data_IF_109018746672
#
_entry.id   IF_109018746672
#
_cell.length_a   1.000
_cell.length_b   1.000
_cell.length_c   1.000
_cell.angle_alpha   90.00
_cell.angle_beta   90.00
_cell.angle_gamma   90.00
#
_symmetry.space_group_name_H-M   'P 1'
#
loop_
_entity.id
_entity.type
_entity.pdbx_description
1 polymer ?
#
# COMPACT_ATOMS: atom_id res chain seq x y z
N UNK A 1 -10.03 60.18 -0.14
CA UNK A 1 -9.03 59.72 1.18
C UNK A 1 -9.01 58.34 0.61
N UNK A 2 -8.27 57.80 -0.57
CA UNK A 2 -8.61 56.47 -0.93
C UNK A 2 -7.68 55.17 0.40
N UNK A 3 -8.61 54.72 0.49
CA UNK A 3 -7.97 53.51 2.01
C UNK A 3 -6.34 52.90 0.87
N UNK A 4 -5.73 52.70 1.64
CA UNK A 4 -4.98 51.65 0.70
C UNK A 4 -5.26 50.57 0.71
N UNK A 5 -4.63 50.15 -0.14
CA UNK A 5 -5.06 48.56 -0.92
C UNK A 5 -4.45 47.74 0.09
N UNK A 6 -4.93 46.97 0.50
CA UNK A 6 -4.35 45.57 2.02
C UNK A 6 -3.99 44.69 1.02
N UNK A 7 -2.71 44.22 1.37
CA UNK A 7 -1.87 43.29 0.48
C UNK A 7 -2.33 41.84 0.87
N UNK A 8 -2.82 40.68 -0.30
CA UNK A 8 -3.73 40.01 -0.23
C UNK A 8 -3.22 38.97 1.44
N UNK A 9 -2.21 38.96 1.66
CA UNK A 9 -1.85 38.41 2.95
C UNK A 9 -2.43 39.05 4.18
N UNK A 10 -2.79 40.33 4.73
CA UNK A 10 -3.67 40.80 5.21
C UNK A 10 -4.81 40.50 5.25
N UNK A 11 -5.35 40.06 4.68
CA UNK A 11 -7.01 39.39 4.76
C UNK A 11 -7.32 38.48 5.22
N UNK A 12 -5.78 37.60 5.61
CA UNK A 12 -6.24 36.22 6.23
C UNK A 12 -6.82 36.63 7.84
N UNK A 13 -7.68 36.43 8.48
CA UNK A 13 -8.05 36.59 9.53
C UNK A 13 -7.11 35.70 10.45
N UNK A 14 -7.13 35.79 11.77
CA UNK A 14 -6.16 35.08 12.89
C UNK A 14 -7.37 33.23 12.84
N UNK A 15 -6.47 32.44 12.30
CA UNK A 15 -7.11 31.17 12.18
C UNK A 15 -6.88 30.60 13.03
N UNK A 16 -8.02 30.30 14.13
CA UNK A 16 -7.64 29.53 15.27
C UNK A 16 -7.83 28.25 15.09
N UNK A 17 -6.49 27.93 15.97
CA UNK A 17 -6.02 26.27 16.10
C UNK A 17 -6.39 25.40 16.90
N UNK A 18 -6.26 24.07 16.35
CA UNK A 18 -6.77 22.73 16.80
C UNK A 18 -6.40 23.02 18.56
N UNK A 19 -7.16 22.41 19.60
CA UNK A 19 -6.50 22.61 21.10
C UNK A 19 -5.76 21.77 21.22
N UNK A 20 -5.27 20.79 20.81
CA UNK A 20 -4.50 19.42 20.80
C UNK A 20 -3.94 19.29 19.79
N UNK A 21 -2.17 18.85 19.75
CA UNK A 21 -1.09 18.91 18.55
C UNK A 21 -1.79 19.50 17.11
N UNK A 22 -1.72 20.59 17.19
CA UNK A 22 -2.02 21.84 15.89
C UNK A 22 -1.36 21.89 14.70
N UNK A 23 -0.12 21.08 14.56
CA UNK A 23 0.65 20.82 13.69
C UNK A 23 0.59 19.67 13.19
N UNK A 24 1.01 19.71 11.94
CA UNK A 24 0.91 18.32 11.29
C UNK A 24 2.19 18.20 10.01
N UNK A 25 2.83 16.86 10.16
CA UNK A 25 3.57 16.45 9.23
C UNK A 25 3.07 16.18 8.17
N UNK A 26 3.05 16.59 6.63
CA UNK A 26 2.60 16.44 5.89
C UNK A 26 3.61 16.06 4.85
N UNK A 27 3.27 14.72 4.10
CA UNK A 27 3.88 14.55 3.10
C UNK A 27 2.83 15.12 1.45
N UNK A 28 3.48 15.74 0.59
CA UNK A 28 2.82 16.81 -0.27
C UNK A 28 3.05 16.35 -2.13
N UNK A 29 2.30 16.03 -2.49
CA UNK A 29 2.79 15.71 -3.76
C UNK A 29 3.35 17.09 -5.11
N UNK A 30 4.45 17.23 -4.85
CA UNK A 30 5.16 18.17 -5.25
C UNK A 30 5.43 18.19 -6.56
N UNK A 31 5.23 16.27 -7.06
CA UNK A 31 6.07 16.09 -8.61
C UNK A 31 7.62 16.42 -8.50
N UNK A 32 8.43 16.51 -7.53
CA UNK A 32 8.91 16.37 -7.46
C UNK A 32 10.01 15.82 -6.26
N UNK A 33 11.07 15.09 -6.74
CA UNK A 33 11.89 14.33 -6.19
C UNK A 33 12.64 14.35 -4.67
N UNK A 34 13.57 15.17 -5.50
CA UNK A 34 14.45 16.22 -4.00
C UNK A 34 13.36 17.01 -3.09
N UNK A 35 11.76 16.99 -3.45
CA UNK A 35 11.11 17.69 -2.53
C UNK A 35 10.29 16.06 -1.81
N UNK A 36 10.93 15.08 -1.60
CA UNK A 36 10.26 14.12 -1.20
C UNK A 36 10.55 13.93 0.02
N UNK A 37 9.90 14.66 0.86
CA UNK A 37 10.08 15.06 2.39
C UNK A 37 8.42 15.65 2.90
N UNK A 38 8.57 15.17 4.64
CA UNK A 38 7.88 16.39 5.29
C UNK A 38 7.61 17.53 5.47
N UNK A 39 6.71 18.19 4.88
CA UNK A 39 6.63 19.91 5.05
C UNK A 39 5.44 19.98 6.60
N UNK A 40 5.50 20.76 7.40
CA UNK A 40 4.72 21.30 9.04
C UNK A 40 3.49 22.24 8.11
N UNK A 41 2.39 21.86 8.45
CA UNK A 41 1.02 22.45 8.49
C UNK A 41 0.63 22.81 9.48
N UNK A 42 -0.23 24.01 9.69
CA UNK A 42 -1.02 24.03 10.79
C UNK A 42 -2.62 23.54 10.77
N UNK A 43 -3.48 23.29 11.77
CA UNK A 43 -4.39 22.25 11.48
C UNK A 43 -5.67 23.61 11.73
N UNK A 44 -6.75 24.69 11.43
CA UNK A 44 -7.67 24.80 11.88
C UNK A 44 -8.75 24.48 12.45
N UNK A 45 -8.93 24.57 14.07
CA UNK A 45 -9.92 24.13 15.16
C UNK A 45 -11.36 23.73 14.11
N UNK A 46 -11.24 24.19 13.06
CA UNK A 46 -12.78 23.71 12.17
C UNK A 46 -12.55 22.38 11.42
N UNK A 47 -11.86 21.85 11.42
CA UNK A 47 -11.19 20.38 10.97
C UNK A 47 -10.79 19.42 12.10
N UNK A 48 -11.64 17.82 11.99
CA UNK A 48 -11.36 16.97 12.78
C UNK A 48 -10.29 15.91 11.93
N UNK A 49 -9.05 16.02 11.90
CA UNK A 49 -7.96 15.08 10.66
C UNK A 49 -7.69 14.49 11.76
N UNK A 50 -6.78 13.39 11.10
CA UNK A 50 -5.50 12.55 11.77
C UNK A 50 -4.87 12.55 11.20
N UNK A 51 -3.86 11.37 11.33
CA UNK A 51 -2.11 10.94 10.57
C UNK A 51 -3.38 10.00 9.88
N UNK A 52 -2.88 10.27 8.60
CA UNK A 52 -3.40 9.05 7.95
C UNK A 52 -4.95 9.63 7.04
N UNK A 53 -4.94 11.20 7.19
CA UNK A 53 -6.03 11.76 6.06
C UNK A 53 -5.48 12.38 5.41
N UNK A 54 -6.61 12.42 4.11
CA UNK A 54 -5.90 13.46 3.64
C UNK A 54 -6.16 14.70 3.44
N UNK A 55 -5.23 15.65 3.30
CA UNK A 55 -5.53 16.87 2.84
C UNK A 55 -5.39 17.77 1.75
N UNK A 56 -5.87 18.93 1.53
CA UNK A 56 -5.30 19.85 0.15
C UNK A 56 -4.81 21.31 1.24
N UNK A 57 -3.01 21.46 0.79
CA UNK A 57 -2.41 22.38 1.11
C UNK A 57 -1.43 23.37 0.59
N UNK A 58 -1.03 24.12 0.98
CA UNK A 58 -0.60 25.42 -0.62
C UNK A 58 0.59 25.13 0.05
N UNK A 59 1.71 25.08 -1.59
CA UNK A 59 2.71 24.93 -1.61
C UNK A 59 3.09 26.19 -2.71
N UNK A 60 4.33 26.30 -2.41
CA UNK A 60 4.91 27.61 -4.00
C UNK A 60 3.68 28.19 -4.81
N UNK A 61 2.89 28.97 -3.92
CA UNK A 61 1.46 29.57 -4.96
C UNK A 61 0.30 28.30 -5.21
N UNK A 62 0.77 27.12 -4.89
CA UNK A 62 -0.57 26.07 -5.57
C UNK A 62 -1.10 25.34 -4.68
N UNK A 63 -2.16 24.80 -4.85
CA UNK A 63 -3.21 23.61 -3.89
C UNK A 63 -2.27 22.38 -4.19
N UNK A 64 -1.61 21.59 -3.54
CA UNK A 64 -1.39 20.18 -3.44
C UNK A 64 -2.30 19.37 -2.81
N UNK A 65 -2.04 18.33 -3.56
CA UNK A 65 -2.81 16.93 -2.48
C UNK A 65 -1.49 16.85 -1.84
N UNK A 66 -2.27 16.12 -0.18
CA UNK A 66 -1.13 16.01 0.71
C UNK A 66 -1.48 14.55 1.86
N UNK A 67 -0.82 14.01 2.09
CA UNK A 67 -1.21 13.03 3.47
C UNK A 67 -0.65 13.39 4.50
N UNK A 68 -1.61 13.46 5.47
CA UNK A 68 -0.98 13.67 6.96
C UNK A 68 -0.43 12.63 7.80
N UNK A 69 0.83 12.62 8.31
CA UNK A 69 2.10 11.21 8.75
C UNK A 69 1.56 11.54 10.29
N UNK A 70 2.01 12.32 11.15
CA UNK A 70 2.24 13.13 12.31
C UNK A 70 1.13 14.48 12.89
N UNK A 71 0.55 13.94 13.61
CA UNK A 71 0.21 15.56 14.37
C UNK A 71 1.37 15.92 15.52
N UNK A 72 1.57 16.71 15.92
CA UNK A 72 2.39 17.26 16.69
C UNK A 72 1.91 18.96 17.78
N UNK A 73 2.27 18.65 18.85
CA UNK A 73 2.26 19.51 19.88
C UNK A 73 2.77 20.88 19.48
N UNK A 74 4.18 20.88 19.09
CA UNK A 74 5.12 21.95 18.40
C UNK A 74 5.94 21.96 16.95
N UNK A 75 6.56 22.59 16.72
CA UNK A 75 6.97 22.82 15.17
C UNK A 75 8.38 23.74 15.30
N UNK A 76 9.55 23.17 15.08
CA UNK A 76 10.50 24.70 14.83
C UNK A 76 10.62 25.48 13.78
N UNK A 77 9.45 25.48 12.69
CA UNK A 77 9.12 26.68 12.17
C UNK A 77 8.48 27.50 12.26
N UNK A 78 9.01 28.75 12.06
CA UNK A 78 8.71 30.07 12.73
C UNK A 78 7.04 30.81 12.09
N UNK A 79 6.87 29.88 11.09
CA UNK A 79 5.74 30.45 10.10
C UNK A 79 5.04 29.38 9.71
N UNK A 80 3.99 28.31 10.20
CA UNK A 80 3.59 27.72 8.87
C UNK A 80 2.04 28.00 8.51
N UNK A 81 2.03 27.47 7.30
CA UNK A 81 1.06 27.74 6.93
C UNK A 81 -0.61 26.95 7.52
N UNK A 82 -1.79 27.64 7.05
CA UNK A 82 -2.72 26.85 7.73
C UNK A 82 -2.79 25.37 6.32
N UNK A 83 -3.40 24.08 6.56
CA UNK A 83 -4.00 23.76 4.94
C UNK A 83 -4.91 24.38 4.99
N UNK A 84 -5.63 24.09 3.71
CA UNK A 84 -6.67 24.43 3.09
C UNK A 84 -7.92 23.60 3.45
N UNK A 85 -7.87 22.73 3.46
CA UNK A 85 -9.13 21.59 3.77
C UNK A 85 -8.82 19.72 3.81
N UNK A 86 -9.99 19.18 4.40
CA UNK A 86 -9.62 17.95 4.16
C UNK A 86 -9.70 17.30 3.08
N UNK A 87 -9.62 16.01 2.54
CA UNK A 87 -9.97 15.62 0.91
C UNK A 87 -10.32 14.01 1.18
N UNK A 88 -12.04 13.77 0.77
CA UNK A 88 -12.15 12.86 0.37
C UNK A 88 -11.03 11.23 0.37
N UNK A 89 -10.82 10.38 0.58
CA UNK A 89 -9.91 9.44 0.60
C UNK A 89 -9.92 8.16 1.54
N UNK A 90 -9.13 6.85 1.12
CA UNK A 90 -9.14 6.14 1.88
C UNK A 90 -8.17 6.56 2.97
N UNK A 91 -8.87 6.29 4.35
CA UNK A 91 -7.79 6.02 5.05
C UNK A 91 -6.49 5.54 5.30
N UNK A 92 -5.43 6.12 5.54
CA UNK A 92 -3.69 5.52 4.83
C UNK A 92 -3.34 5.19 6.62
N UNK A 93 -3.01 3.88 7.51
CA UNK A 93 -2.60 3.72 8.67
C UNK A 93 -1.30 4.05 8.16
N UNK A 94 -1.00 3.96 9.59
CA UNK A 94 1.08 4.48 10.07
C UNK A 94 1.64 2.53 9.43
N UNK A 95 1.42 2.08 9.56
CA UNK A 95 2.03 1.15 8.77
C UNK A 95 1.90 0.62 6.70
N UNK A 96 0.42 1.34 6.58
CA UNK A 96 0.41 1.79 5.70
C UNK A 96 1.63 2.58 4.76
N UNK A 97 1.54 3.54 5.39
CA UNK A 97 2.80 4.74 5.31
C UNK A 97 3.98 4.12 5.31
N UNK A 98 4.31 3.40 6.22
CA UNK A 98 5.91 2.48 6.29
C UNK A 98 6.07 1.29 4.74
N UNK A 99 4.73 0.89 4.49
CA UNK A 99 4.97 0.15 3.40
C UNK A 99 4.99 1.00 2.26
N UNK A 100 4.20 2.07 1.94
CA UNK A 100 4.40 3.05 0.85
C UNK A 100 5.88 3.77 0.23
N UNK A 101 6.22 3.90 1.63
CA UNK A 101 8.05 4.13 1.72
C UNK A 101 9.15 2.99 1.49
N UNK A 102 8.34 1.85 1.89
CA UNK A 102 9.17 1.02 2.04
C UNK A 102 9.35 0.47 -0.13
N UNK A 103 8.22 0.82 -0.60
CA UNK A 103 7.97 0.63 -2.08
C UNK A 103 8.77 1.69 -2.76
N UNK A 104 8.42 3.13 -2.35
CA UNK A 104 8.75 4.51 -2.91
C UNK A 104 10.56 3.67 -3.16
N UNK A 105 10.90 3.94 -1.84
CA UNK A 105 12.76 3.40 -1.53
C UNK A 105 12.89 2.37 -2.43
N UNK A 106 12.70 1.14 -2.93
CA UNK A 106 13.33 -0.31 -3.29
C UNK A 106 13.23 0.20 -4.64
N UNK A 107 12.13 1.11 -5.59
CA UNK A 107 12.39 1.52 -6.93
C UNK A 107 12.86 2.83 -7.44
N UNK A 108 13.26 3.50 -6.26
CA UNK A 108 13.74 4.90 -6.23
C UNK A 108 13.04 5.93 -6.50
N UNK A 109 11.59 6.37 -6.13
CA UNK A 109 10.43 6.89 -7.00
C UNK A 109 10.20 7.68 -5.62
N UNK A 110 9.79 8.98 -6.15
CA UNK A 110 8.39 9.70 -4.69
C UNK A 110 7.58 9.06 -4.44
N UNK A 111 7.27 8.84 -2.99
CA UNK A 111 6.09 8.30 -2.14
C UNK A 111 4.70 8.80 -3.42
N UNK A 112 4.35 10.07 -3.55
CA UNK A 112 3.40 10.61 -4.29
C UNK A 112 2.89 8.98 -5.61
N UNK A 113 4.04 8.45 -6.17
CA UNK A 113 4.06 8.09 -7.67
C UNK A 113 3.43 6.73 -6.85
N UNK A 114 3.48 6.06 -5.58
CA UNK A 114 2.82 5.20 -4.75
C UNK A 114 1.68 5.50 -4.93
N UNK A 115 1.33 6.63 -3.94
CA UNK A 115 -0.02 7.27 -3.20
C UNK A 115 -0.57 7.68 -4.39
N UNK A 116 -0.33 7.52 -5.68
CA UNK A 116 -1.63 8.28 -6.73
C UNK A 116 -2.20 6.77 -7.13
N UNK A 117 -1.37 5.54 -6.73
CA UNK A 117 -1.91 4.35 -7.35
C UNK A 117 -3.31 4.23 -6.24
N UNK A 118 -2.81 4.21 -4.59
CA UNK A 118 -3.39 4.24 -3.54
C UNK A 118 -4.82 4.89 -4.12
N UNK A 119 -4.78 7.10 -3.94
CA UNK A 119 -5.86 7.85 -4.40
C UNK A 119 -6.63 7.15 -5.69
N UNK A 120 -6.24 6.75 -6.81
CA UNK A 120 -7.41 6.09 -7.48
C UNK A 120 -7.80 4.67 -7.49
N UNK A 121 -7.58 3.90 -6.46
CA UNK A 121 -7.71 2.81 -5.85
C UNK A 121 -9.08 2.18 -6.31
N UNK A 122 -9.83 1.47 -7.27
CA UNK A 122 -11.08 1.15 -7.44
C UNK A 122 -11.20 -0.13 -6.65
N UNK A 123 -10.46 -1.13 -6.73
CA UNK A 123 -10.38 -2.69 -6.11
C UNK A 123 -11.00 -2.90 -5.43
N UNK A 124 -11.07 -4.34 -5.01
CA UNK A 124 -12.34 -4.78 -3.79
C UNK A 124 -11.87 -4.41 -2.29
N UNK A 125 -12.47 -4.12 -1.50
CA UNK A 125 -12.58 -3.97 0.01
C UNK A 125 -13.17 -4.78 0.43
N UNK A 126 -12.19 -5.36 1.38
CA UNK A 126 -12.75 -6.61 2.26
C UNK A 126 -13.99 -5.98 2.94
N UNK A 127 -15.25 -6.71 3.37
CA UNK A 127 -15.81 -6.37 4.47
C UNK A 127 -15.26 -6.95 5.86
N UNK A 128 -14.72 -8.00 5.46
CA UNK A 128 -14.20 -8.99 6.90
C UNK A 128 -13.34 -7.97 7.76
N UNK A 129 -13.34 -7.68 8.74
CA UNK A 129 -11.75 -7.76 9.52
C UNK A 129 -10.92 -8.30 9.53
N UNK A 130 -9.65 -7.65 8.50
CA UNK A 130 -8.47 -8.37 8.62
C UNK A 130 -8.09 -9.34 9.73
N UNK A 131 -7.97 -10.33 10.10
CA UNK A 131 -7.44 -10.81 11.19
C UNK A 131 -5.56 -10.62 11.06
N UNK A 132 -5.54 -11.01 11.89
CA UNK A 132 -3.70 -11.07 12.22
C UNK A 132 -2.94 -12.02 11.21
N UNK A 133 -2.59 -11.43 10.41
CA UNK A 133 -1.37 -12.80 9.14
C UNK A 133 -0.22 -12.49 10.52
N UNK A 134 0.75 -13.08 10.34
CA UNK A 134 1.87 -13.81 10.75
C UNK A 134 3.18 -13.32 9.90
N UNK A 135 2.80 -12.65 8.92
CA UNK A 135 3.71 -11.96 8.42
C UNK A 135 4.97 -13.94 7.34
N UNK A 136 3.78 -14.45 7.09
CA UNK A 136 4.38 -16.01 6.88
C UNK A 136 4.42 -15.82 5.16
N UNK A 137 5.55 -16.15 4.70
CA UNK A 137 6.04 -16.20 3.14
C UNK A 137 6.03 -17.50 2.47
N UNK A 138 4.98 -18.28 1.11
CA UNK A 138 5.26 -19.46 0.78
C UNK A 138 5.32 -19.63 -0.12
N UNK A 139 5.41 -20.34 -0.36
CA UNK A 139 5.16 -20.83 -2.30
C UNK A 139 4.77 -21.92 -2.59
N UNK A 140 3.35 -22.30 -3.06
CA UNK A 140 2.92 -23.52 -3.45
C UNK A 140 2.83 -24.39 -4.78
N UNK A 141 3.45 -25.39 -4.78
CA UNK A 141 4.07 -25.25 -6.35
C UNK A 141 2.14 -26.42 -6.65
N UNK A 142 1.84 -25.97 -7.87
CA UNK A 142 0.52 -26.51 -7.82
C UNK A 142 0.78 -27.65 -8.79
N UNK A 143 -0.02 -28.78 -8.39
CA UNK A 143 0.15 -30.37 -9.33
C UNK A 143 -0.60 -30.13 -10.62
N UNK A 144 0.26 -31.13 -11.64
CA UNK A 144 0.09 -30.66 -13.41
C UNK A 144 -1.86 -31.26 -13.55
N UNK A 145 -1.75 -32.38 -12.28
CA UNK A 145 -3.20 -33.50 -12.04
C UNK A 145 -4.51 -32.94 -12.26
N UNK A 146 -4.58 -31.54 -11.40
CA UNK A 146 -5.46 -30.58 -11.37
C UNK A 146 -5.62 -29.65 -12.16
N UNK A 147 -6.84 -29.23 -12.83
CA UNK A 147 -6.87 -27.77 -13.23
C UNK A 147 -6.72 -26.45 -12.85
N UNK A 148 -5.85 -25.46 -12.71
CA UNK A 148 -5.10 -24.53 -12.68
C UNK A 148 -5.98 -23.81 -11.57
N UNK A 149 -7.76 -23.86 -12.18
CA UNK A 149 -8.20 -22.46 -11.59
C UNK A 149 -8.99 -23.27 -10.43
N UNK A 150 -9.30 -24.72 -10.92
CA UNK A 150 -9.67 -25.17 -9.30
C UNK A 150 -8.68 -25.08 -8.55
N UNK A 151 -7.59 -25.47 -8.92
CA UNK A 151 -6.46 -25.53 -7.48
C UNK A 151 -6.02 -24.37 -6.87
N UNK A 152 -6.39 -22.95 -7.50
CA UNK A 152 -6.42 -21.39 -6.94
C UNK A 152 -8.02 -21.27 -6.01
N UNK A 153 -9.38 -21.92 -6.29
CA UNK A 153 -10.29 -21.99 -5.55
C UNK A 153 -10.31 -22.60 -4.66
N UNK A 154 -9.73 -23.63 -4.34
CA UNK A 154 -9.36 -24.61 -3.08
C UNK A 154 -8.63 -24.00 -2.48
N UNK A 155 -8.11 -23.55 -2.75
CA UNK A 155 -6.17 -22.63 -1.74
C UNK A 155 -6.91 -21.58 -1.52
N UNK A 156 -7.62 -20.70 -2.01
CA UNK A 156 -8.29 -19.59 -1.98
C UNK A 156 -9.08 -19.37 -0.82
N UNK A 157 -10.26 -20.60 -1.42
CA UNK A 157 -10.93 -20.75 -0.53
C UNK A 157 -11.00 -21.14 1.42
N UNK A 158 -9.97 -22.12 1.54
CA UNK A 158 -9.30 -22.33 2.49
C UNK A 158 -8.40 -21.20 3.51
N UNK A 159 -8.18 -20.29 2.41
CA UNK A 159 -7.72 -19.71 3.50
C UNK A 159 -8.36 -18.24 3.80
N UNK A 160 -9.66 -18.46 3.20
CA UNK A 160 -10.40 -17.15 2.86
C UNK A 160 -11.24 -17.92 4.72
N UNK A 161 -11.77 -19.03 4.93
CA UNK A 161 -12.46 -19.87 6.08
C UNK A 161 -11.26 -18.84 7.12
N UNK A 162 -10.14 -18.93 7.05
CA UNK A 162 -9.35 -18.39 7.92
C UNK A 162 -9.11 -16.63 8.21
N UNK A 163 -10.11 -16.20 7.19
CA UNK A 163 -9.86 -14.23 7.45
C UNK A 163 -9.53 -14.08 5.68
N UNK A 164 -9.75 -12.91 5.78
CA UNK A 164 -9.58 -11.69 4.33
C UNK A 164 -8.83 -12.06 3.82
N UNK A 165 -9.14 -12.43 2.42
CA UNK A 165 -8.13 -13.18 1.34
C UNK A 165 -8.46 -12.32 -0.08
N UNK A 166 -7.44 -12.00 -0.59
CA UNK A 166 -6.82 -10.85 -1.56
C UNK A 166 -6.18 -11.85 -2.59
N UNK A 167 -6.67 -11.84 -3.42
CA UNK A 167 -6.01 -12.92 -4.72
C UNK A 167 -5.65 -11.94 -5.97
N UNK A 168 -3.89 -11.98 -6.20
CA UNK A 168 -3.72 -11.08 -7.27
C UNK A 168 -3.18 -11.97 -8.49
N UNK A 169 -3.83 -11.58 -9.49
CA UNK A 169 -3.90 -12.62 -10.81
C UNK A 169 -3.23 -11.46 -11.70
N UNK A 170 -2.48 -12.42 -13.08
CA UNK A 170 -1.77 -12.05 -13.78
C UNK A 170 -2.94 -11.28 -14.74
N UNK A 171 -3.86 -11.70 -15.08
CA UNK A 171 -4.49 -11.60 -16.30
C UNK A 171 -5.74 -11.37 -16.20
N UNK A 172 -6.93 -10.53 -16.96
CA UNK A 172 -8.10 -10.36 -16.83
C UNK A 172 -8.85 -11.21 -16.79
N UNK A 173 -8.60 -12.44 -17.96
CA UNK A 173 -9.40 -13.26 -18.52
C UNK A 173 -9.50 -14.82 -16.45
N UNK A 174 -7.96 -14.24 -16.03
CA UNK A 174 -8.43 -15.37 -14.76
C UNK A 174 -8.88 -15.23 -14.01
N UNK A 175 -8.32 -13.57 -13.58
CA UNK A 175 -9.72 -12.64 -12.74
C UNK A 175 -10.94 -12.91 -12.58
N UNK A 176 -11.18 -12.92 -13.75
CA UNK A 176 -13.10 -13.18 -14.67
C UNK A 176 -13.44 -14.63 -14.01
N UNK A 177 -12.73 -15.36 -13.96
CA UNK A 177 -13.09 -17.16 -13.88
C UNK A 177 -12.97 -17.18 -12.20
N UNK A 178 -12.25 -16.17 -11.50
CA UNK A 178 -12.16 -16.46 -10.62
C UNK A 178 -12.82 -15.85 -9.32
N UNK A 179 -13.62 -14.68 -9.98
CA UNK A 179 -14.58 -14.46 -9.06
C UNK A 179 -15.93 -15.21 -8.25
N UNK A 180 -15.85 -14.87 -7.06
CA UNK A 180 -16.67 -15.03 -6.57
C UNK A 180 -17.23 -14.39 -4.74
N UNK A 181 -17.48 -14.51 -4.23
CA UNK A 181 -18.21 -14.15 -2.50
C UNK A 181 -17.47 -14.04 -1.53
N UNK A 182 -16.56 -15.72 -1.72
CA UNK A 182 -15.59 -16.12 -0.67
C UNK A 182 -14.18 -15.01 -0.47
N UNK A 183 -13.70 -14.72 -1.68
CA UNK A 183 -12.81 -14.06 -1.48
C UNK A 183 -12.22 -12.74 -2.68
N UNK A 184 -11.71 -11.67 -2.33
CA UNK A 184 -11.29 -10.71 -3.45
C UNK A 184 -10.40 -11.30 -4.50
N UNK A 185 -11.20 -10.79 -6.22
CA UNK A 185 -9.85 -11.09 -6.81
C UNK A 185 -9.70 -9.76 -7.49
N UNK A 186 -8.28 -9.53 -7.71
CA UNK A 186 -8.04 -8.84 -8.66
C UNK A 186 -6.65 -8.57 -9.59
N UNK A 187 -6.20 -7.74 -10.24
CA UNK A 187 -5.06 -7.20 -10.71
C UNK A 187 -4.17 -6.70 -9.66
N UNK A 188 -2.55 -6.72 -10.74
CA UNK A 188 -1.32 -6.06 -10.33
C UNK A 188 -1.44 -5.24 -9.24
N UNK A 189 -2.58 -3.96 -9.90
CA UNK A 189 -2.12 -2.46 -9.30
C UNK A 189 -3.06 -2.55 -8.07
N UNK A 190 -3.61 -4.17 -7.46
CA UNK A 190 -4.34 -4.34 -6.04
C UNK A 190 -3.49 -4.40 -5.48
N UNK A 191 -2.35 -4.76 -5.57
CA UNK A 191 -1.28 -5.35 -4.00
C UNK A 191 -1.02 -4.27 -3.72
N UNK A 192 -1.25 -2.88 -4.01
CA UNK A 192 -0.75 -1.61 -3.53
C UNK A 192 -2.13 -1.07 -2.49
N UNK A 193 -2.91 -1.84 -2.26
CA UNK A 193 -4.41 -1.53 -1.97
C UNK A 193 -4.29 -0.82 -0.40
N UNK A 194 -5.15 0.20 0.26
CA UNK A 194 -5.27 0.63 1.09
C UNK A 194 -5.67 -0.25 2.49
N UNK A 195 -6.76 -1.25 1.71
CA UNK A 195 -6.97 -2.20 2.32
C UNK A 195 -5.95 -3.02 3.24
N UNK A 196 -6.15 -3.97 4.50
CA UNK A 196 -5.50 -5.18 4.67
C UNK A 196 -6.14 -6.12 4.51
N UNK A 197 -5.12 -7.20 4.38
CA UNK A 197 -5.72 -8.59 3.98
C UNK A 197 -5.18 -9.96 5.34
N UNK A 198 -5.59 -10.89 5.37
CA UNK A 198 -5.23 -11.81 6.41
C UNK A 198 -4.45 -12.23 5.92
N UNK A 199 -4.58 -12.79 4.31
CA UNK A 199 -3.56 -13.26 3.35
C UNK A 199 -3.95 -12.59 2.09
N UNK A 200 -2.95 -12.92 1.17
CA UNK A 200 -2.37 -12.63 -0.13
C UNK A 200 -2.00 -13.69 -0.92
N UNK A 201 -2.29 -13.91 -1.84
CA UNK A 201 -2.41 -15.13 -3.06
C UNK A 201 -1.78 -14.16 -3.96
N UNK A 202 -0.39 -14.58 -4.84
CA UNK A 202 -0.17 -14.00 -5.76
C UNK A 202 -0.09 -14.84 -6.92
N UNK A 203 -0.79 -15.29 -7.72
CA UNK A 203 -1.17 -16.43 -8.87
C UNK A 203 -0.31 -16.04 -10.32
N UNK A 204 0.84 -17.22 -10.43
CA UNK A 204 2.12 -16.89 -11.35
C UNK A 204 2.52 -15.97 -10.60
N UNK A 205 3.91 -15.94 -9.95
CA UNK A 205 4.29 -14.65 -9.71
C UNK A 205 5.48 -14.30 -10.72
N UNK A 206 5.71 -15.05 -11.74
CA UNK A 206 7.10 -15.51 -13.05
C UNK A 206 6.50 -14.48 -13.83
N UNK A 207 4.93 -14.32 -13.76
CA UNK A 207 4.56 -13.57 -14.69
C UNK A 207 4.92 -11.95 -15.15
N UNK A 208 4.84 -11.75 -16.79
CA UNK A 208 5.47 -10.01 -16.48
C UNK A 208 4.44 -9.60 -16.54
N UNK A 209 3.06 -9.92 -16.36
CA UNK A 209 2.05 -8.91 -16.16
C UNK A 209 2.23 -8.59 -14.80
N UNK A 210 2.53 -9.32 -13.86
CA UNK A 210 2.61 -8.93 -12.48
C UNK A 210 3.86 -7.47 -12.75
N UNK A 211 4.06 -7.16 -13.78
CA UNK A 211 5.36 -5.82 -13.54
C UNK A 211 4.43 -4.72 -13.92
N UNK A 212 4.48 -3.57 -13.01
CA UNK A 212 4.21 -2.36 -13.92
C UNK A 212 5.01 -1.21 -14.62
N UNK A 213 4.76 -0.99 -15.85
CA UNK A 213 5.68 -0.70 -16.28
C UNK A 213 6.03 1.46 -16.26
N UNK A 214 4.66 1.59 -15.72
CA UNK A 214 4.77 3.23 -15.49
C UNK A 214 5.01 3.16 -13.70
N UNK A 215 5.41 4.62 -14.02
CA UNK A 215 6.01 5.05 -12.43
C UNK A 215 4.51 4.58 -11.39
N UNK A 216 5.32 4.13 -10.28
CA UNK A 216 6.70 3.60 -9.60
C UNK A 216 7.06 2.00 -10.38
N UNK A 217 7.02 1.49 -11.52
CA UNK A 217 7.77 0.61 -12.26
C UNK A 217 7.10 -0.75 -11.09
N UNK A 218 6.84 -0.71 -10.00
CA UNK A 218 6.82 -2.09 -9.27
C UNK A 218 6.24 -3.37 -10.17
N UNK A 219 6.58 -4.36 -9.08
CA UNK A 219 6.42 -5.70 -8.85
C UNK A 219 5.10 -6.31 -8.33
N UNK A 220 4.27 -7.20 -8.33
CA UNK A 220 3.23 -7.62 -7.43
C UNK A 220 4.26 -8.82 -6.54
N UNK A 221 5.09 -9.49 -6.87
CA UNK A 221 5.60 -10.25 -5.90
C UNK A 221 6.39 -9.30 -4.73
N UNK A 222 7.27 -8.75 -5.55
CA UNK A 222 8.10 -7.66 -4.75
C UNK A 222 7.14 -6.75 -3.37
N UNK A 223 6.22 -6.70 -4.09
CA UNK A 223 5.27 -5.57 -3.17
C UNK A 223 4.61 -6.20 -2.16
N UNK A 224 4.63 -7.70 -2.29
CA UNK A 224 3.56 -8.91 -1.97
C UNK A 224 4.60 -9.18 -0.14
N UNK A 225 5.91 -9.32 -0.74
CA UNK A 225 7.08 -9.51 0.40
C UNK A 225 7.53 -8.24 1.07
N UNK A 226 7.05 -7.03 0.73
CA UNK A 226 6.87 -6.35 1.36
C UNK A 226 5.92 -6.18 1.97
N UNK A 227 4.44 -5.86 1.99
CA UNK A 227 3.03 -5.99 2.90
C UNK A 227 3.17 -7.27 3.75
N UNK A 228 3.78 -8.54 3.59
CA UNK A 228 4.31 -9.49 4.65
C UNK A 228 5.47 -8.94 5.67
N UNK A 229 5.86 -8.14 5.43
CA UNK A 229 7.15 -6.94 6.45
C UNK A 229 6.19 -5.99 7.07
N UNK A 230 5.60 -5.86 6.36
CA UNK A 230 5.09 -4.02 7.16
C UNK A 230 3.40 -4.33 8.14
N UNK A 231 2.81 -4.89 7.10
CA UNK A 231 1.49 -5.23 7.50
C UNK A 231 1.48 -6.84 8.25
N UNK A 232 2.04 -7.51 8.26
CA UNK A 232 2.21 -8.78 9.01
C UNK A 232 1.22 -10.01 8.01
N UNK A 233 0.65 -9.82 6.67
CA UNK A 233 0.23 -10.47 5.91
C UNK A 233 0.90 -11.64 5.97
N UNK A 234 0.04 -12.61 5.33
CA UNK A 234 0.64 -13.88 5.17
C UNK A 234 0.44 -13.73 3.44
N UNK A 235 1.66 -14.05 2.96
CA UNK A 235 1.48 -14.28 1.45
C UNK A 235 2.16 -15.75 1.11
N UNK A 236 1.32 -16.05 0.07
CA UNK A 236 1.43 -17.34 -0.71
C UNK A 236 1.44 -17.12 -2.16
N UNK A 237 2.80 -17.48 -2.87
CA UNK A 237 2.90 -17.56 -3.99
C UNK A 237 2.12 -18.70 -4.69
N UNK A 238 1.56 -18.91 -5.52
CA UNK A 238 1.11 -19.99 -6.53
C UNK A 238 1.70 -20.08 -7.91
N UNK A 239 1.97 -21.38 -8.24
CA UNK A 239 2.44 -21.13 -9.90
C UNK A 239 3.19 -22.86 -9.85
N UNK A 240 3.01 -23.02 -11.34
CA UNK A 240 3.38 -24.54 -11.29
C UNK A 240 5.56 -24.41 -11.68
N UNK A 241 6.15 -23.97 -11.26
CA UNK A 241 7.23 -23.48 -11.28
C UNK A 241 7.64 -21.80 -10.78
N UNK A 242 8.46 -21.95 -10.14
CA UNK A 242 8.81 -20.92 -9.43
C UNK A 242 10.05 -19.77 -10.51
N UNK A 243 10.03 -18.52 -10.16
CA UNK A 243 10.78 -17.42 -11.23
C UNK A 243 11.86 -18.09 -10.20
N UNK A 244 13.02 -17.32 -11.14
CA UNK A 244 14.72 -17.40 -10.81
C UNK A 244 14.77 -16.86 -9.37
N UNK A 245 14.39 -15.52 -9.28
CA UNK A 245 14.15 -14.93 -8.09
C UNK A 245 13.51 -15.45 -7.03
N UNK A 246 12.39 -16.21 -7.48
CA UNK A 246 11.57 -16.57 -6.16
C UNK A 246 12.09 -18.14 -5.65
N UNK A 247 12.89 -19.00 -6.72
CA UNK A 247 13.69 -20.07 -6.43
C UNK A 247 14.75 -19.63 -5.31
N UNK A 248 15.92 -18.66 -5.66
CA UNK A 248 17.25 -18.08 -4.61
C UNK A 248 16.39 -17.62 -3.16
N UNK A 249 14.94 -16.74 -3.80
CA UNK A 249 14.59 -16.43 -2.06
C UNK A 249 14.16 -17.74 -0.95
N UNK A 250 13.43 -19.14 -2.02
CA UNK A 250 13.30 -20.41 -1.39
C UNK A 250 14.66 -20.90 -0.70
N UNK A 251 15.70 -20.88 -1.68
CA UNK A 251 16.60 -21.86 -1.79
C UNK A 251 17.43 -20.82 0.03
N UNK A 252 17.31 -19.54 0.19
CA UNK A 252 17.89 -18.63 1.08
C UNK A 252 17.09 -18.84 2.36
N UNK A 253 15.60 -19.91 2.09
CA UNK A 253 14.80 -20.12 3.61
C UNK A 253 13.99 -18.63 3.49
N UNK A 254 13.82 -17.75 2.66
CA UNK A 254 13.12 -16.42 2.91
C UNK A 254 12.08 -16.85 2.66
N UNK A 255 11.49 -17.89 1.82
CA UNK A 255 9.82 -18.25 1.31
C UNK A 255 10.08 -19.92 1.45
N UNK A 256 9.29 -20.30 2.40
CA UNK A 256 8.88 -21.87 2.62
C UNK A 256 8.22 -22.39 1.13
N UNK A 257 8.94 -23.36 0.84
CA UNK A 257 8.50 -24.16 -0.52
C UNK A 257 7.72 -25.25 -0.43
N UNK A 258 6.46 -25.74 -0.42
CA UNK A 258 5.25 -26.57 -0.52
C UNK A 258 4.85 -26.95 -1.96
N UNK A 259 5.08 -28.27 -2.07
CA UNK A 259 4.28 -28.77 -3.10
C UNK A 259 2.89 -29.64 -2.64
N UNK A 260 1.87 -29.29 -3.46
CA UNK A 260 0.25 -29.97 -3.97
C UNK A 260 0.75 -31.46 -3.51
N UNK A 261 0.11 -32.01 -2.61
CA UNK A 261 -0.10 -33.37 -2.47
C UNK A 261 0.67 -33.88 -1.83
N UNK A 262 2.33 -33.09 -1.35
CA UNK A 262 3.39 -33.61 -0.58
C UNK A 262 3.98 -32.98 0.73
N UNK A 263 4.80 -33.86 1.94
CA UNK A 263 4.87 -33.29 2.87
C UNK A 263 5.81 -31.89 2.58
N UNK A 264 5.82 -30.81 3.38
CA UNK A 264 6.61 -29.70 3.02
C UNK A 264 7.70 -30.14 3.36
N UNK A 265 9.03 -29.64 2.26
CA UNK A 265 10.12 -29.91 2.24
C UNK A 265 10.77 -28.87 2.75
N UNK A 266 11.32 -28.95 3.73
CA UNK A 266 11.90 -27.65 4.38
C UNK A 266 13.39 -27.97 3.33
N UNK A 267 13.79 -26.94 2.37
CA UNK A 267 14.96 -27.04 1.96
C UNK A 267 16.04 -26.65 3.18
N UNK A 268 16.65 -27.74 3.21
CA UNK A 268 18.18 -27.56 4.40
C UNK A 268 18.73 -26.38 4.14
N UNK A 269 19.43 -25.72 4.75
CA UNK A 269 20.24 -24.30 4.25
C UNK A 269 21.10 -25.05 4.24
N UNK A 270 22.03 -24.71 3.17
CA UNK A 270 23.49 -25.14 2.50
C UNK A 270 24.13 -24.75 4.05
N UNK A 271 24.96 -25.31 4.94
CA UNK A 271 26.27 -25.13 5.97
C UNK A 271 27.42 -23.98 5.20
N UNK A 272 27.42 -23.11 5.90
CA UNK A 272 28.23 -21.96 5.31
C UNK A 272 29.48 -22.84 5.95
#
# INVERSE_FOLDING_TARGET
MSSPLKLKSERVGKVTLAEQDPYLSVLVDTGVFHLDQEFDYSLPAKFDLQPGNWVSVPFHGRNCLGLIVARNANTEISKVSPINRGVKGAFISSSHIELYRAVASRWAVPIFDVLRFVTKYKGPASSLNPGHGEGKRSYLQLSKDKSEISAIKEVASKLAMKGSTLVIVPEARLMNLLINEEFDVAMRGSVLTPHRYTNLIVVREESEHHYEIKSPGFNSRDVALLRAASLKENVLFLGYTPSLEMAKLIENGFVTYKKAGGKAEVVAKPAL
#
